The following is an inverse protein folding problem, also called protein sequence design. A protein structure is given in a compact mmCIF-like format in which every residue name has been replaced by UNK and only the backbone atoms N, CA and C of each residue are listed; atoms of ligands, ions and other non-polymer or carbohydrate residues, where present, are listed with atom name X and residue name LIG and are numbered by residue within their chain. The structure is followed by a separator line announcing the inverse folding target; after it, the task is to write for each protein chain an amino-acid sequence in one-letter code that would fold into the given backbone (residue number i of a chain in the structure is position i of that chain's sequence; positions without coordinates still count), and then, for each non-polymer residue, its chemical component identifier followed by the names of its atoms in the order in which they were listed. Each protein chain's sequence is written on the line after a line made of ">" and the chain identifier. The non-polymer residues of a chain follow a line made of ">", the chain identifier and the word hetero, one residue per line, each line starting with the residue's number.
data_IF_740187608878
#
_entry.id   IF_740187608878
#
_cell.length_a   1.000
_cell.length_b   1.000
_cell.length_c   1.000
_cell.angle_alpha   90.00
_cell.angle_beta   90.00
_cell.angle_gamma   90.00
#
_symmetry.space_group_name_H-M   'P 1'
#
loop_
_entity.id
_entity.type
_entity.pdbx_description
1 polymer ?
#
# COMPACT_ATOMS: atom_id res chain seq x y z
N UNK A 1 -48.31 42.60 4.08
CA UNK A 1 -47.89 43.29 3.33
C UNK A 1 -46.29 43.49 3.84
N UNK A 2 -45.23 42.35 3.10
CA UNK A 2 -43.97 42.05 2.80
C UNK A 2 -42.82 42.16 4.17
N UNK A 3 -42.79 40.56 4.30
CA UNK A 3 -41.35 40.35 4.97
C UNK A 3 -40.85 40.54 4.19
N UNK A 4 -39.22 41.12 4.55
CA UNK A 4 -37.61 40.05 4.16
C UNK A 4 -36.72 40.76 5.11
N UNK A 5 -36.27 39.09 5.80
CA UNK A 5 -34.64 39.28 5.83
C UNK A 5 -33.79 39.30 4.87
N UNK A 6 -33.64 40.17 4.50
CA UNK A 6 -31.64 40.41 3.59
C UNK A 6 -30.78 41.14 3.80
N UNK A 7 -29.96 40.94 4.92
CA UNK A 7 -28.52 41.95 5.10
C UNK A 7 -27.64 40.85 4.69
N UNK A 8 -27.13 40.30 3.58
CA UNK A 8 -26.27 39.23 2.75
C UNK A 8 -24.73 40.03 2.57
N UNK A 9 -24.50 39.20 3.89
CA UNK A 9 -22.28 38.73 3.07
C UNK A 9 -22.17 39.52 1.82
N UNK A 10 -21.85 40.91 2.34
CA UNK A 10 -20.48 41.51 1.10
C UNK A 10 -19.17 41.61 1.44
N UNK A 11 -18.46 40.31 0.89
CA UNK A 11 -16.79 40.45 0.76
C UNK A 11 -16.23 39.64 -0.23
N UNK A 12 -16.93 38.76 -0.99
CA UNK A 12 -16.06 37.98 -2.14
C UNK A 12 -17.15 37.85 -3.68
N UNK A 13 -16.96 39.04 -4.24
CA UNK A 13 -18.08 38.87 -5.47
C UNK A 13 -16.78 38.88 -6.36
N UNK A 14 -15.70 38.25 -6.22
CA UNK A 14 -14.85 38.68 -7.56
C UNK A 14 -14.26 36.72 -8.17
N UNK A 15 -15.62 35.77 -8.59
CA UNK A 15 -15.26 34.86 -9.19
C UNK A 15 -17.09 34.61 -9.74
N UNK A 16 -17.01 34.17 -11.26
CA UNK A 16 -17.99 33.96 -11.76
C UNK A 16 -19.02 32.44 -11.13
N UNK A 17 -19.91 32.62 -10.16
CA UNK A 17 -21.17 31.67 -9.87
C UNK A 17 -21.69 31.22 -10.72
N UNK A 18 -21.09 31.18 -12.36
CA UNK A 18 -22.26 31.04 -13.41
C UNK A 18 -21.88 29.20 -13.59
N UNK A 19 -21.52 28.30 -12.79
CA UNK A 19 -21.47 26.83 -12.82
C UNK A 19 -21.73 26.16 -11.29
N UNK A 20 -22.01 27.04 -10.52
CA UNK A 20 -22.35 26.32 -9.46
C UNK A 20 -24.22 26.09 -9.49
N UNK A 21 -24.82 24.47 -10.31
CA UNK A 21 -25.85 24.64 -9.94
C UNK A 21 -25.85 23.43 -8.63
N UNK A 22 -26.05 24.38 -7.61
CA UNK A 22 -26.26 24.24 -6.26
C UNK A 22 -27.80 23.88 -6.13
N UNK A 23 -28.11 22.64 -6.41
CA UNK A 23 -29.52 22.04 -6.18
C UNK A 23 -29.74 21.60 -4.50
N UNK A 24 -30.80 22.32 -3.66
CA UNK A 24 -30.64 22.50 -2.71
C UNK A 24 -31.42 21.11 -2.21
N UNK A 25 -31.31 20.23 -3.09
CA UNK A 25 -32.06 18.38 -2.47
C UNK A 25 -31.11 18.23 -2.15
N UNK A 26 -31.92 17.29 -1.08
CA UNK A 26 -30.62 16.17 -0.21
C UNK A 26 -30.33 15.23 -1.34
N UNK A 27 -28.69 15.53 -1.27
CA UNK A 27 -27.83 14.57 -1.95
C UNK A 27 -27.96 13.25 -1.47
N UNK A 28 -29.01 11.99 -1.91
CA UNK A 28 -29.22 10.85 -1.56
C UNK A 28 -27.58 9.96 -1.32
N UNK A 29 -27.86 9.17 -0.85
CA UNK A 29 -25.93 8.36 -0.86
C UNK A 29 -25.74 8.16 -2.13
N UNK A 30 -23.79 8.65 -1.51
CA UNK A 30 -23.18 8.56 -3.19
C UNK A 30 -23.41 7.20 -3.40
N UNK A 31 -23.71 6.84 -5.01
CA UNK A 31 -23.85 5.62 -5.31
C UNK A 31 -22.49 5.51 -5.99
N UNK A 32 -21.29 4.65 -5.99
CA UNK A 32 -20.21 4.43 -6.57
C UNK A 32 -20.59 3.66 -7.98
N UNK A 33 -19.89 4.04 -9.13
CA UNK A 33 -20.00 2.74 -10.21
C UNK A 33 -19.22 1.81 -9.86
N UNK A 34 -18.68 0.27 -10.75
CA UNK A 34 -18.27 -0.55 -10.61
C UNK A 34 -16.75 -0.34 -10.68
N UNK A 35 -16.07 0.15 -11.12
CA UNK A 35 -14.58 0.74 -11.13
C UNK A 35 -14.16 1.94 -10.02
N UNK A 36 -14.95 2.37 -9.56
CA UNK A 36 -14.87 3.45 -8.49
C UNK A 36 -14.40 2.72 -6.81
N UNK A 37 -14.69 1.44 -6.70
CA UNK A 37 -14.69 0.30 -5.74
C UNK A 37 -13.07 0.17 -5.69
N UNK A 38 -12.63 0.14 -4.35
CA UNK A 38 -11.34 -0.70 -3.88
C UNK A 38 -10.72 -1.72 -4.64
N UNK A 39 -10.11 -1.99 -5.19
CA UNK A 39 -9.54 -3.02 -5.44
C UNK A 39 -9.04 -4.61 -4.64
N UNK A 40 -9.37 -5.39 -4.72
CA UNK A 40 -8.72 -6.89 -3.76
C UNK A 40 -8.06 -6.77 -3.33
N UNK A 41 -6.84 -6.50 -4.11
CA UNK A 41 -5.54 -6.40 -3.39
C UNK A 41 -5.51 -5.18 -2.10
N UNK A 42 -6.16 -3.68 -2.39
CA UNK A 42 -6.23 -2.68 -1.49
C UNK A 42 -7.28 -3.12 -0.52
N UNK A 43 -8.00 -4.13 -0.25
CA UNK A 43 -8.65 -4.68 0.79
C UNK A 43 -8.26 -5.40 1.11
N UNK A 44 -7.13 -6.82 0.97
CA UNK A 44 -6.61 -7.18 1.55
C UNK A 44 -5.30 -6.85 2.28
N UNK A 45 -4.64 -5.81 1.78
CA UNK A 45 -3.63 -4.77 2.66
C UNK A 45 -4.02 -4.11 3.49
N UNK A 46 -5.35 -3.47 3.36
CA UNK A 46 -6.50 -2.66 4.54
C UNK A 46 -5.99 -3.41 5.59
N UNK A 47 -6.68 -4.61 5.44
CA UNK A 47 -6.81 -5.71 6.66
C UNK A 47 -5.81 -5.83 7.34
N UNK A 48 -4.84 -6.30 6.22
CA UNK A 48 -3.40 -6.79 6.97
C UNK A 48 -2.72 -5.71 7.84
N UNK A 49 -2.96 -4.77 7.72
CA UNK A 49 -2.36 -3.36 7.85
C UNK A 49 -0.76 -2.69 7.09
N UNK A 50 -0.91 -3.26 5.95
CA UNK A 50 0.13 -3.00 4.81
C UNK A 50 0.57 -2.07 4.19
N UNK A 51 -0.66 -1.26 4.44
CA UNK A 51 -1.11 -0.04 3.43
C UNK A 51 -0.04 1.37 4.81
N UNK A 52 0.65 1.85 3.66
CA UNK A 52 1.12 2.96 4.08
C UNK A 52 0.72 4.24 4.32
N UNK A 53 0.63 4.93 5.47
CA UNK A 53 -0.27 6.02 6.06
C UNK A 53 -1.57 6.85 4.94
N UNK A 54 -0.93 7.12 3.81
CA UNK A 54 -1.51 7.77 2.75
C UNK A 54 -2.76 7.19 2.29
N UNK A 55 -2.53 5.97 1.71
CA UNK A 55 -3.20 5.04 1.34
C UNK A 55 -4.29 4.86 2.21
N UNK A 56 -4.14 4.19 3.54
CA UNK A 56 -4.73 3.93 4.78
C UNK A 56 -6.09 5.07 5.07
N UNK A 57 -5.62 6.46 4.67
CA UNK A 57 -6.73 7.68 4.82
C UNK A 57 -7.68 7.52 3.72
N UNK A 58 -7.24 7.21 2.53
CA UNK A 58 -7.84 7.02 1.30
C UNK A 58 -8.97 6.08 1.49
N UNK A 59 -8.30 4.72 1.67
CA UNK A 59 -9.38 3.78 2.32
C UNK A 59 -10.47 3.97 3.29
N UNK A 60 -9.90 4.55 4.02
CA UNK A 60 -10.77 4.20 5.60
C UNK A 60 -11.50 5.21 5.29
N UNK A 61 -11.87 6.59 4.37
CA UNK A 61 -12.29 7.68 3.95
C UNK A 61 -13.51 7.13 2.87
N UNK A 62 -13.30 6.09 1.88
CA UNK A 62 -13.95 5.16 0.94
C UNK A 62 -14.38 4.67 2.20
N UNK A 63 -14.03 3.82 2.81
CA UNK A 63 -14.97 3.00 3.64
C UNK A 63 -16.25 3.70 3.99
N UNK A 64 -16.02 4.77 4.72
CA UNK A 64 -17.06 5.41 5.52
C UNK A 64 -18.31 6.27 4.76
N UNK A 65 -17.84 5.80 3.17
CA UNK A 65 -18.88 6.34 2.17
C UNK A 65 -19.39 5.40 1.36
N UNK A 66 -18.79 4.44 1.27
CA UNK A 66 -19.03 2.87 0.37
C UNK A 66 -19.14 1.70 1.39
N UNK A 67 -20.78 1.03 1.25
CA UNK A 67 -21.41 -0.15 2.25
C UNK A 67 -20.71 -1.40 1.49
N UNK A 68 -20.60 -1.53 0.08
CA UNK A 68 -20.03 -2.41 -0.55
C UNK A 68 -18.27 -2.80 0.02
N UNK A 69 -17.81 -1.54 -0.13
CA UNK A 69 -16.17 -1.93 0.18
C UNK A 69 -16.02 -2.26 1.68
N UNK A 70 -17.20 -1.64 2.60
CA UNK A 70 -17.29 -1.96 4.28
C UNK A 70 -17.59 -3.16 4.55
N UNK A 71 -18.42 -3.99 3.45
CA UNK A 71 -18.56 -5.58 3.74
C UNK A 71 -17.78 -6.57 3.03
N UNK A 72 -17.16 -6.19 1.94
CA UNK A 72 -15.81 -7.01 1.43
C UNK A 72 -14.65 -6.61 3.05
N UNK A 73 -14.64 -6.04 3.45
CA UNK A 73 -13.18 -5.54 4.32
C UNK A 73 -13.68 -6.66 5.47
N UNK A 74 -15.32 -6.66 5.63
CA UNK A 74 -15.49 -7.23 7.12
C UNK A 74 -16.13 -8.76 6.45
N UNK A 75 -16.12 -9.43 5.47
CA UNK A 75 -15.61 -10.72 5.09
C UNK A 75 -14.43 -11.30 5.43
N UNK A 76 -13.44 -10.17 4.20
CA UNK A 76 -11.95 -10.95 4.52
C UNK A 76 -11.14 -10.57 6.08
N UNK A 77 -11.57 -9.85 6.59
CA UNK A 77 -11.37 -9.85 8.46
C UNK A 77 -11.91 -11.41 9.10
N UNK A 78 -13.25 -11.96 9.00
CA UNK A 78 -14.09 -12.77 9.19
C UNK A 78 -12.65 -14.07 8.60
N UNK A 79 -12.61 -13.77 7.13
CA UNK A 79 -11.43 -14.99 7.05
C UNK A 79 -10.12 -15.08 7.73
N UNK A 80 -9.81 -13.77 7.92
CA UNK A 80 -8.46 -14.01 8.75
C UNK A 80 -8.53 -14.20 10.19
N UNK A 81 -9.67 -14.18 10.75
CA UNK A 81 -10.41 -14.42 12.20
C UNK A 81 -10.19 -15.82 11.92
N UNK A 82 -11.23 -17.14 10.98
CA UNK A 82 -11.07 -18.07 11.00
C UNK A 82 -10.04 -18.83 11.19
N UNK A 83 -9.18 -18.09 9.70
CA UNK A 83 -8.10 -18.84 9.82
C UNK A 83 -6.68 -18.98 11.32
N UNK A 84 -7.01 -17.83 11.64
CA UNK A 84 -5.91 -17.67 13.09
C UNK A 84 -6.44 -18.81 14.19
N UNK A 85 -8.04 -19.21 14.02
CA UNK A 85 -8.57 -20.16 14.57
C UNK A 85 -8.05 -21.26 14.32
N UNK A 86 -7.80 -21.53 13.07
CA UNK A 86 -7.87 -22.63 12.41
C UNK A 86 -6.30 -23.21 14.12
N UNK A 87 -6.05 -24.55 13.76
CA UNK A 87 -5.69 -25.38 14.51
C UNK A 87 -4.14 -24.88 14.19
N UNK A 88 -3.08 -24.52 15.03
CA UNK A 88 -1.76 -24.35 14.76
C UNK A 88 -1.48 -25.54 13.84
N UNK A 89 -0.69 -24.95 12.60
CA UNK A 89 0.48 -25.53 11.95
C UNK A 89 1.69 -26.04 12.79
N UNK A 90 1.69 -27.32 12.94
CA UNK A 90 2.66 -27.66 13.69
C UNK A 90 4.06 -28.36 12.47
N UNK A 91 5.22 -27.70 12.92
CA UNK A 91 6.20 -28.29 12.22
C UNK A 91 6.54 -30.14 11.96
N UNK A 92 6.48 -30.59 11.07
CA UNK A 92 6.84 -32.29 11.34
C UNK A 92 8.43 -32.10 12.07
N UNK A 93 8.26 -33.18 13.04
CA UNK A 93 9.64 -33.30 13.65
C UNK A 93 10.59 -34.16 12.64
N UNK A 94 10.58 -34.12 11.95
CA UNK A 94 12.05 -34.57 10.84
C UNK A 94 12.66 -33.07 10.72
N UNK A 95 11.35 -32.32 10.22
CA UNK A 95 11.96 -30.72 9.56
C UNK A 95 12.73 -30.21 10.43
N UNK A 96 12.28 -30.62 12.04
CA UNK A 96 12.69 -29.84 13.10
C UNK A 96 14.24 -30.35 12.99
N UNK A 97 14.40 -31.90 13.16
CA UNK A 97 15.38 -32.84 13.17
C UNK A 97 16.58 -32.16 12.47
N UNK A 98 16.21 -32.14 11.10
CA UNK A 98 17.12 -31.35 9.85
C UNK A 98 17.83 -29.89 10.07
N UNK A 99 16.69 -29.22 10.28
CA UNK A 99 16.67 -27.78 10.88
C UNK A 99 18.05 -27.60 12.13
N UNK A 100 17.61 -28.76 13.31
CA UNK A 100 19.03 -28.64 14.04
C UNK A 100 20.34 -28.52 13.54
N UNK A 101 20.71 -29.90 12.09
CA UNK A 101 21.84 -29.99 12.28
C UNK A 101 22.35 -28.37 11.30
N UNK A 102 21.99 -27.45 11.10
CA UNK A 102 22.38 -25.93 10.20
C UNK A 102 23.26 -25.95 10.98
N UNK A 103 24.61 -25.44 10.56
CA UNK A 103 25.80 -24.94 11.18
C UNK A 103 25.62 -23.49 11.32
N UNK A 104 25.66 -22.81 12.91
CA UNK A 104 25.31 -21.73 13.48
C UNK A 104 26.16 -20.41 12.68
N UNK A 105 26.97 -20.91 12.20
CA UNK A 105 28.92 -20.18 12.15
C UNK A 105 28.98 -21.07 10.76
N UNK A 106 29.37 -19.94 9.85
CA UNK A 106 29.94 -20.57 8.58
C UNK A 106 31.34 -21.27 9.20
N UNK A 107 32.57 -21.90 8.64
CA UNK A 107 33.78 -22.41 8.47
C UNK A 107 34.31 -21.42 8.37
N UNK A 108 35.93 -21.28 9.53
CA UNK A 108 36.58 -20.50 9.45
C UNK A 108 36.98 -20.47 8.21
N UNK A 109 37.17 -19.31 7.22
CA UNK A 109 37.56 -18.81 5.90
C UNK A 109 39.06 -19.44 5.74
N UNK A 110 39.51 -20.64 4.80
CA UNK A 110 40.95 -20.57 5.07
C UNK A 110 41.72 -19.31 4.39
N UNK A 111 43.07 -19.40 5.42
CA UNK A 111 43.61 -17.88 5.06
C UNK A 111 43.82 -17.71 3.70
N UNK A 112 43.72 -16.68 3.35
CA UNK A 112 43.35 -15.92 1.92
C UNK A 112 45.31 -16.01 1.62
N UNK A 113 44.93 -16.55 1.09
CA UNK A 113 47.35 -16.34 1.05
C UNK A 113 47.55 -15.02 0.04
N UNK A 114 48.42 -14.02 0.51
CA UNK A 114 48.31 -12.92 -0.11
C UNK A 114 48.47 -13.64 -1.54
N UNK A 115 47.52 -13.35 -2.38
CA UNK A 115 47.99 -12.68 -3.98
C UNK A 115 49.17 -12.57 -4.19
N UNK A 116 49.94 -13.33 -4.99
CA UNK A 116 51.69 -12.89 -5.31
C UNK A 116 51.26 -11.67 -6.01
N UNK A 117 51.55 -11.00 -6.00
CA UNK A 117 51.64 -9.51 -6.92
C UNK A 117 51.77 -10.01 -8.22
N UNK A 118 51.30 -10.54 -9.19
CA UNK A 118 50.91 -10.64 -10.40
C UNK A 118 51.43 -9.56 -11.33
N UNK A 119 52.88 -9.27 -11.51
CA UNK A 119 53.21 -7.89 -12.50
C UNK A 119 52.64 -8.41 -13.70
N UNK A 120 51.87 -7.83 -13.87
CA UNK A 120 51.27 -7.29 -14.72
C UNK A 120 52.00 -6.22 -16.23
N UNK A 121 53.03 -7.16 -16.54
CA UNK A 121 54.25 -6.63 -17.71
C UNK A 121 53.04 -6.38 -18.96
N UNK A 122 53.45 -4.58 -19.66
CA UNK A 122 53.00 -4.46 -19.99
C UNK A 122 52.22 -5.27 -21.62
N UNK A 123 50.71 -4.80 -21.45
CA UNK A 123 50.18 -4.78 -23.32
C UNK A 123 49.58 -3.46 -23.26
N UNK A 124 50.51 -2.53 -24.38
CA UNK A 124 49.73 -0.67 -24.33
C UNK A 124 48.30 -1.36 -25.02
N UNK A 125 47.24 -0.26 -24.56
CA UNK A 125 45.97 0.26 -25.11
C UNK A 125 46.34 1.48 -25.79
N UNK A 126 46.07 1.16 -27.49
CA UNK A 126 45.90 2.28 -28.56
C UNK A 126 44.82 3.14 -28.33
N UNK A 127 45.14 4.52 -28.50
CA UNK A 127 44.60 5.62 -28.21
C UNK A 127 43.32 5.61 -29.76
N UNK A 128 41.85 4.94 -29.65
CA UNK A 128 41.26 5.03 -31.04
C UNK A 128 40.31 6.36 -30.31
N UNK A 129 40.74 7.03 -31.72
CA UNK A 129 39.82 8.48 -31.80
C UNK A 129 38.32 8.25 -32.15
N UNK A 130 38.13 9.49 -31.11
CA UNK A 130 36.23 9.42 -31.40
C UNK A 130 35.80 10.19 -32.28
N UNK A 131 35.01 10.15 -33.57
CA UNK A 131 33.99 10.93 -34.50
C UNK A 131 33.15 11.36 -34.00
#
# INVERSE_FOLDING_TARGET
>A
MVDPGHVFRRAFSWLPSQFASQSDAPVGPRQFGSTEHLSIEAIAAFVDGELRLTPHLRAANHLSLCSECAAEVEAQRQARAALRESRPVAAPSSLLGLLSEIPRQAPPEPPVEPAQPFFADEVGRGRRKRR
#
